data_IF_484072530137
#
_entry.id   IF_484072530137
#
_cell.length_a   1.000
_cell.length_b   1.000
_cell.length_c   1.000
_cell.angle_alpha   90.00
_cell.angle_beta   90.00
_cell.angle_gamma   90.00
#
_symmetry.space_group_name_H-M   'P 1'
#
loop_
_entity.id
_entity.type
_entity.pdbx_description
1 polymer ?
#
# COMPACT_ATOMS: atom_id res chain seq x y z
N UNK A 1 -50.39 -9.30 -11.45
CA UNK A 1 -49.56 -8.15 -11.98
C UNK A 1 -48.54 -7.78 -11.81
N UNK A 2 -47.89 -9.27 -12.88
CA UNK A 2 -46.26 -8.41 -13.14
C UNK A 2 -45.58 -7.33 -13.27
N UNK A 3 -44.81 -6.65 -12.70
CA UNK A 3 -44.54 -6.19 -11.83
C UNK A 3 -43.43 -5.75 -13.67
N UNK A 4 -43.94 -4.91 -14.75
CA UNK A 4 -43.64 -4.74 -16.01
C UNK A 4 -42.05 -3.61 -15.72
N UNK A 5 -41.59 -3.19 -14.60
CA UNK A 5 -40.57 -1.88 -14.02
C UNK A 5 -39.50 -3.35 -13.85
N UNK A 6 -39.41 -4.45 -13.57
CA UNK A 6 -38.30 -5.11 -12.68
C UNK A 6 -37.04 -5.21 -14.71
N UNK A 7 -37.56 -5.31 -15.47
CA UNK A 7 -36.82 -5.74 -16.49
C UNK A 7 -36.46 -4.18 -17.26
N UNK A 8 -36.41 -3.38 -16.15
CA UNK A 8 -35.62 -1.87 -16.64
C UNK A 8 -34.68 -1.56 -15.69
N UNK A 9 -34.56 -1.79 -14.66
CA UNK A 9 -33.59 -2.26 -13.74
C UNK A 9 -32.07 -2.53 -13.69
N UNK A 10 -31.59 -1.40 -13.87
CA UNK A 10 -29.82 -2.02 -13.75
C UNK A 10 -29.92 -3.26 -12.52
N UNK A 11 -29.46 -4.28 -12.83
CA UNK A 11 -29.32 -5.78 -12.33
C UNK A 11 -27.91 -5.98 -12.46
N UNK A 12 -27.01 -5.33 -10.65
CA UNK A 12 -25.84 -5.83 -10.39
C UNK A 12 -25.75 -7.33 -9.81
N UNK A 13 -25.07 -8.49 -11.19
CA UNK A 13 -24.94 -9.60 -11.19
C UNK A 13 -23.49 -10.00 -10.79
N UNK A 14 -23.68 -10.85 -9.69
CA UNK A 14 -21.89 -11.23 -8.73
C UNK A 14 -21.26 -11.72 -10.46
N UNK A 15 -20.35 -11.31 -11.05
CA UNK A 15 -19.51 -11.85 -11.80
C UNK A 15 -19.06 -13.38 -11.41
N UNK A 16 -18.89 -14.28 -12.08
CA UNK A 16 -17.99 -15.48 -11.70
C UNK A 16 -16.66 -15.82 -12.35
N UNK A 17 -16.39 -14.78 -13.02
CA UNK A 17 -15.10 -14.81 -13.38
C UNK A 17 -15.01 -13.36 -13.10
N UNK A 18 -13.33 -12.95 -13.28
CA UNK A 18 -12.85 -11.71 -12.99
C UNK A 18 -12.30 -11.08 -14.82
N UNK A 19 -12.08 -10.61 -14.89
CA UNK A 19 -11.73 -10.25 -16.38
C UNK A 19 -10.40 -10.11 -16.44
N UNK A 20 -9.95 -10.26 -17.21
CA UNK A 20 -8.53 -10.45 -17.72
C UNK A 20 -7.82 -9.22 -17.52
N UNK A 21 -8.91 -8.49 -18.52
CA UNK A 21 -8.77 -6.80 -18.46
C UNK A 21 -8.13 -5.82 -17.52
N UNK A 22 -8.98 -6.41 -16.72
CA UNK A 22 -9.14 -5.43 -15.22
C UNK A 22 -8.06 -5.73 -14.56
N UNK A 23 -8.34 -7.13 -14.36
CA UNK A 23 -6.51 -7.75 -13.47
C UNK A 23 -5.55 -7.14 -14.07
N UNK A 24 -4.99 -7.19 -15.37
CA UNK A 24 -3.47 -6.43 -15.38
C UNK A 24 -3.54 -4.76 -15.41
N UNK A 25 -4.84 -4.28 -16.39
CA UNK A 25 -5.01 -2.61 -15.98
C UNK A 25 -4.79 -2.12 -14.18
N UNK A 26 -5.64 -2.80 -13.26
CA UNK A 26 -5.43 -2.38 -12.41
C UNK A 26 -4.62 -2.12 -11.35
N UNK A 27 -3.48 -3.05 -11.48
CA UNK A 27 -1.84 -2.72 -10.32
C UNK A 27 -1.54 -1.60 -11.25
N UNK A 28 -1.38 -1.21 -12.81
CA UNK A 28 -1.29 -0.33 -13.48
C UNK A 28 -1.18 1.07 -13.32
N UNK A 29 -3.11 1.04 -13.51
CA UNK A 29 -3.69 2.42 -12.91
C UNK A 29 -3.21 3.12 -11.65
N UNK A 30 -2.80 2.13 -10.43
CA UNK A 30 -2.84 1.73 -8.88
C UNK A 30 -1.44 2.82 -9.18
N UNK A 31 -0.18 2.12 -9.67
CA UNK A 31 0.96 2.88 -10.19
C UNK A 31 0.81 4.11 -10.42
N UNK A 32 0.20 4.65 -11.46
CA UNK A 32 0.22 6.20 -11.88
C UNK A 32 -0.59 6.91 -10.97
N UNK A 33 -1.80 6.65 -10.72
CA UNK A 33 -2.64 7.06 -9.46
C UNK A 33 -1.71 7.44 -8.26
N UNK A 34 -0.70 6.71 -7.35
CA UNK A 34 0.36 6.43 -7.09
C UNK A 34 1.26 7.75 -7.46
N UNK A 35 1.92 7.47 -8.37
CA UNK A 35 2.51 8.69 -8.95
C UNK A 35 2.07 10.21 -8.96
N UNK A 36 0.92 10.15 -9.45
CA UNK A 36 0.17 11.66 -9.49
C UNK A 36 0.14 12.28 -8.32
N UNK A 37 -0.54 11.41 -7.48
CA UNK A 37 -0.70 11.94 -6.00
C UNK A 37 0.60 11.92 -5.47
N UNK A 38 1.63 11.61 -4.92
CA UNK A 38 2.61 11.66 -4.66
C UNK A 38 3.31 13.23 -5.73
N UNK A 39 3.36 13.84 -6.57
CA UNK A 39 3.90 14.09 -7.13
C UNK A 39 3.26 15.79 -7.09
N UNK A 40 2.09 15.61 -6.50
CA UNK A 40 0.72 16.50 -6.04
C UNK A 40 1.05 17.20 -4.66
N UNK A 41 1.54 15.95 -3.71
CA UNK A 41 2.18 16.03 -2.41
C UNK A 41 3.12 16.82 -2.69
N UNK A 42 4.46 16.60 -3.56
CA UNK A 42 5.41 17.19 -3.25
C UNK A 42 5.33 18.88 -3.83
N UNK A 43 4.60 19.07 -4.86
CA UNK A 43 4.70 20.27 -5.30
C UNK A 43 3.82 21.06 -4.26
N UNK A 44 2.57 20.45 -3.61
CA UNK A 44 2.17 21.27 -2.57
C UNK A 44 3.17 21.54 -1.38
N UNK A 45 4.41 20.93 -1.45
CA UNK A 45 5.62 20.94 -0.20
C UNK A 45 6.21 22.35 -1.01
N UNK A 46 6.08 22.81 -2.27
CA UNK A 46 7.45 23.29 -3.01
C UNK A 46 8.62 22.40 -3.74
N UNK A 47 8.00 21.58 -3.52
CA UNK A 47 9.46 20.53 -4.42
C UNK A 47 9.42 20.28 -5.38
N UNK A 48 10.55 19.89 -6.16
CA UNK A 48 10.53 19.43 -7.59
C UNK A 48 10.14 17.76 -7.48
N UNK A 49 8.96 17.62 -8.65
CA UNK A 49 8.62 15.89 -8.08
C UNK A 49 9.73 15.06 -8.51
N UNK A 50 9.83 15.51 -9.60
CA UNK A 50 11.49 14.54 -10.66
C UNK A 50 12.48 14.15 -9.26
N UNK A 51 12.77 15.53 -9.07
CA UNK A 51 13.74 15.05 -7.83
C UNK A 51 13.42 14.20 -7.16
N UNK A 52 12.48 14.89 -6.48
CA UNK A 52 11.74 14.02 -4.70
C UNK A 52 11.48 12.25 -5.27
N UNK A 53 11.18 12.26 -6.37
CA UNK A 53 11.02 10.72 -6.72
C UNK A 53 12.40 10.20 -6.68
N UNK A 54 13.48 10.50 -7.55
CA UNK A 54 15.05 10.50 -7.20
C UNK A 54 15.24 10.12 -6.15
N UNK A 55 15.31 11.20 -5.00
CA UNK A 55 15.90 11.57 -3.51
C UNK A 55 14.61 9.90 -3.22
N UNK A 56 13.65 9.36 -3.08
CA UNK A 56 12.79 9.01 -2.58
C UNK A 56 13.17 7.18 -3.17
N UNK A 57 13.31 7.14 -4.41
CA UNK A 57 13.44 5.43 -5.28
C UNK A 57 15.37 5.28 -5.26
N UNK A 58 16.04 6.45 -5.38
CA UNK A 58 17.23 5.89 -6.47
C UNK A 58 18.49 6.46 -4.93
N UNK A 59 17.74 7.34 -4.31
CA UNK A 59 19.00 7.50 -3.15
C UNK A 59 19.12 6.07 -1.84
N UNK A 60 18.31 5.73 -1.20
CA UNK A 60 18.22 4.56 -0.70
C UNK A 60 19.10 3.62 -1.35
N UNK A 61 18.88 3.23 -2.16
CA UNK A 61 19.76 2.24 -3.09
C UNK A 61 21.09 2.77 -3.94
N UNK A 62 21.17 3.99 -3.37
CA UNK A 62 22.73 4.58 -4.20
C UNK A 62 23.83 4.26 -3.51
N UNK A 63 24.31 3.84 -2.26
CA UNK A 63 25.06 3.17 -1.20
C UNK A 63 24.61 2.03 -0.31
N UNK A 64 25.72 1.40 0.20
CA UNK A 64 25.48 0.64 1.09
C UNK A 64 25.01 1.06 2.51
N UNK A 65 25.00 2.37 2.67
CA UNK A 65 24.32 2.59 4.17
C UNK A 65 22.94 2.97 3.70
N UNK A 66 22.20 3.69 2.53
CA UNK A 66 21.16 3.72 2.43
C UNK A 66 20.46 2.37 2.29
N UNK A 67 21.21 1.32 1.92
CA UNK A 67 20.43 -0.10 1.42
C UNK A 67 20.29 -1.14 2.60
N UNK A 68 21.59 -0.54 3.56
CA UNK A 68 21.13 -1.15 5.06
C UNK A 68 19.83 -0.60 5.83
N UNK A 69 20.04 0.68 5.86
CA UNK A 69 18.76 1.67 6.49
C UNK A 69 17.66 1.42 5.54
N UNK A 70 17.42 0.94 3.93
CA UNK A 70 15.95 0.76 3.41
C UNK A 70 15.63 -0.61 4.04
N UNK A 71 16.71 -2.07 4.08
CA UNK A 71 16.57 -3.00 4.52
C UNK A 71 15.96 -3.19 6.06
N UNK A 72 16.56 -2.48 7.02
CA UNK A 72 16.26 -2.14 8.47
C UNK A 72 14.35 -1.63 8.35
N UNK A 73 14.13 -1.20 7.47
CA UNK A 73 12.69 -0.80 7.78
C UNK A 73 12.05 -1.65 6.69
N UNK A 74 12.61 -2.02 5.61
CA UNK A 74 11.18 -3.20 4.75
C UNK A 74 11.22 -4.36 5.66
N UNK A 75 12.38 -5.01 6.41
CA UNK A 75 12.33 -5.93 7.19
C UNK A 75 10.59 -6.10 7.86
N UNK A 76 10.48 -5.37 8.68
CA UNK A 76 9.38 -5.41 9.43
C UNK A 76 8.14 -5.75 8.61
N UNK A 77 8.43 -4.69 7.36
CA UNK A 77 7.27 -4.73 6.62
C UNK A 77 6.79 -5.80 6.00
N UNK A 78 8.08 -6.80 5.41
CA UNK A 78 7.93 -7.75 4.80
C UNK A 78 6.86 -8.89 5.16
N UNK A 79 7.27 -8.95 6.78
CA UNK A 79 7.05 -9.69 7.78
C UNK A 79 5.35 -9.57 8.12
N UNK A 80 5.49 -8.44 7.64
CA UNK A 80 3.51 -8.12 8.38
C UNK A 80 3.00 -8.18 6.86
N UNK A 81 3.48 -8.09 5.51
CA UNK A 81 2.90 -8.59 4.38
C UNK A 81 2.39 -9.87 4.06
N UNK A 82 3.85 -10.98 4.77
CA UNK A 82 3.58 -12.22 4.61
C UNK A 82 2.74 -12.45 5.24
N UNK A 83 1.96 -12.16 6.93
CA UNK A 83 1.31 -12.35 7.79
C UNK A 83 -0.22 -12.08 7.29
N UNK A 84 -0.60 -10.88 6.77
CA UNK A 84 -1.02 -10.17 5.75
C UNK A 84 -1.89 -11.39 4.97
N UNK A 85 -1.17 -11.67 3.76
CA UNK A 85 -1.12 -12.42 2.64
C UNK A 85 -1.83 -13.61 2.84
N UNK A 86 -1.96 -14.39 4.29
CA UNK A 86 -2.75 -15.46 4.81
C UNK A 86 -4.37 -15.38 5.11
N UNK A 87 -4.14 -13.88 5.94
CA UNK A 87 -5.30 -13.46 6.44
C UNK A 87 -6.44 -12.81 5.16
N UNK A 88 -6.36 -12.08 4.36
CA UNK A 88 -6.51 -12.16 3.19
C UNK A 88 -7.44 -13.36 2.21
N UNK A 89 -6.02 -14.86 2.32
CA UNK A 89 -7.19 -15.71 1.62
C UNK A 89 -8.03 -16.39 2.49
N UNK A 90 -8.20 -15.86 3.61
CA UNK A 90 -9.53 -15.89 4.38
C UNK A 90 -10.70 -14.91 4.60
N UNK A 91 -10.47 -14.11 3.79
CA UNK A 91 -11.45 -12.61 3.61
C UNK A 91 -11.35 -11.61 4.93
N UNK A 92 -10.41 -11.88 6.00
CA UNK A 92 -9.67 -11.32 7.01
C UNK A 92 -9.40 -9.65 6.51
N UNK A 93 -10.02 -8.69 6.45
CA UNK A 93 -9.04 -7.51 5.62
C UNK A 93 -8.69 -6.37 6.96
N UNK A 94 -9.43 -6.83 7.80
CA UNK A 94 -9.24 -5.82 9.29
C UNK A 94 -8.39 -7.03 10.47
N UNK A 95 -7.31 -6.12 10.63
CA UNK A 95 -6.26 -7.12 11.39
C UNK A 95 -5.61 -6.00 12.77
N UNK A 96 -5.80 -4.37 12.37
CA UNK A 96 -5.02 -3.45 12.96
C UNK A 96 -3.74 -4.05 12.49
N UNK A 97 -3.60 -3.96 11.79
CA UNK A 97 -1.71 -4.67 11.21
C UNK A 97 -1.10 -3.11 11.20
N UNK A 98 -1.60 -1.64 10.60
CA UNK A 98 -0.91 -0.69 11.42
C UNK A 98 -0.26 -0.65 12.80
N UNK A 99 -1.26 -0.55 13.33
CA UNK A 99 -1.52 0.13 14.73
C UNK A 99 -0.71 -1.15 16.24
N UNK A 100 -0.36 -2.52 15.29
CA UNK A 100 0.75 -3.39 15.94
C UNK A 100 2.08 -2.98 15.44
N UNK A 101 2.11 -2.40 14.41
CA UNK A 101 3.54 -2.03 13.75
C UNK A 101 4.19 -0.51 14.61
N UNK A 102 3.37 0.09 14.72
CA UNK A 102 3.16 1.49 15.60
C UNK A 102 3.29 1.47 17.22
N UNK A 103 2.83 0.27 17.55
CA UNK A 103 3.02 -0.25 19.07
C UNK A 103 4.24 -0.79 19.20
N UNK A 104 4.64 -1.63 17.98
CA UNK A 104 5.70 -2.45 18.21
C UNK A 104 7.13 -1.59 18.07
N UNK A 105 6.68 -0.41 17.63
CA UNK A 105 7.92 1.06 17.35
C UNK A 105 7.91 1.52 18.40
N UNK A 106 7.07 1.66 19.07
CA UNK A 106 6.78 2.91 20.66
C UNK A 106 7.89 1.81 21.22
N UNK A 107 7.24 1.15 21.72
CA UNK A 107 8.02 -0.64 23.13
C UNK A 107 9.36 -0.81 22.58
N UNK A 108 9.80 -0.94 21.17
CA UNK A 108 10.61 -1.28 20.95
C UNK A 108 12.06 0.23 20.81
N UNK A 109 11.29 0.81 20.82
CA UNK A 109 12.25 2.34 20.30
C UNK A 109 12.09 2.67 21.82
N UNK A 110 11.56 2.90 22.53
CA UNK A 110 10.90 2.96 24.04
C UNK A 110 12.50 2.69 24.99
N UNK A 111 11.68 0.90 25.06
CA UNK A 111 12.82 -0.04 26.05
C UNK A 111 14.43 0.42 25.00
N UNK A 112 14.49 0.64 24.01
CA UNK A 112 16.41 0.75 23.65
C UNK A 112 16.71 1.87 24.30
N UNK A 113 15.70 3.09 24.28
CA UNK A 113 16.14 4.43 25.15
C UNK A 113 16.34 4.26 26.35
N UNK A 114 15.66 3.29 26.83
CA UNK A 114 15.82 3.36 28.59
C UNK A 114 16.93 2.64 28.77
N UNK A 115 17.77 1.82 27.93
CA UNK A 115 18.61 1.01 28.34
C UNK A 115 19.93 1.65 27.86
N UNK A 116 20.03 2.90 27.23
CA UNK A 116 20.66 3.99 26.45
C UNK A 116 21.13 5.20 27.64
#
# INVERSE_FOLDING_TARGET
MENIWEDYLIKLIKRSTQSNFIFYLSPLVAVLATLLFGSLIFLLLDLNPLESFKIFFISPISNSYGLSELLVKATPLAIIALGLSYCFKNNIYNIGAEGQLTMGAIFGGGIGLFFL
#
